data_IF_748898422502
#
_entry.id   IF_748898422502
#
_cell.length_a   1.000
_cell.length_b   1.000
_cell.length_c   1.000
_cell.angle_alpha   90.00
_cell.angle_beta   90.00
_cell.angle_gamma   90.00
#
_symmetry.space_group_name_H-M   'P 1'
#
loop_
_entity.id
_entity.type
_entity.pdbx_description
1 polymer ?
#
# COMPACT_ATOMS: atom_id res chain seq x y z
N UNK A 1 -36.58 -31.84 13.84
CA UNK A 1 -35.12 -32.36 14.13
C UNK A 1 -35.04 -31.43 12.55
N UNK A 2 -35.42 -32.07 11.43
CA UNK A 2 -34.60 -31.62 10.01
C UNK A 2 -34.58 -29.74 10.06
N UNK A 3 -35.78 -29.68 10.60
CA UNK A 3 -36.04 -27.91 10.12
C UNK A 3 -34.81 -26.86 11.55
N UNK A 4 -34.62 -27.04 12.65
CA UNK A 4 -33.83 -26.93 13.38
C UNK A 4 -32.30 -26.63 13.14
N UNK A 5 -31.79 -28.29 13.29
CA UNK A 5 -30.40 -28.31 12.24
C UNK A 5 -30.02 -27.98 11.50
N UNK A 6 -30.69 -27.54 10.09
CA UNK A 6 -31.06 -26.37 9.04
C UNK A 6 -30.61 -24.30 10.01
N UNK A 7 -31.42 -24.63 10.49
CA UNK A 7 -31.94 -23.26 11.18
C UNK A 7 -30.28 -22.91 12.09
N UNK A 8 -29.97 -24.01 12.69
CA UNK A 8 -28.12 -23.81 13.02
C UNK A 8 -27.41 -23.79 12.26
N UNK A 9 -27.05 -24.70 11.38
CA UNK A 9 -26.45 -24.41 10.20
C UNK A 9 -26.60 -23.40 9.23
N UNK A 10 -27.47 -22.51 8.99
CA UNK A 10 -27.32 -21.38 8.64
C UNK A 10 -27.06 -19.89 9.11
N UNK A 11 -27.55 -20.35 10.83
CA UNK A 11 -27.05 -19.42 11.76
C UNK A 11 -25.26 -19.27 11.94
N UNK A 12 -24.73 -20.55 11.58
CA UNK A 12 -23.50 -21.00 12.59
C UNK A 12 -22.78 -19.92 10.96
N UNK A 13 -23.42 -20.67 9.71
CA UNK A 13 -22.58 -19.56 8.22
C UNK A 13 -22.85 -18.54 8.72
N UNK A 14 -23.72 -18.17 8.98
CA UNK A 14 -24.02 -16.24 8.75
C UNK A 14 -23.34 -15.37 9.72
N UNK A 15 -22.94 -16.16 11.02
CA UNK A 15 -21.86 -16.03 12.07
C UNK A 15 -20.50 -16.15 11.10
N UNK A 16 -19.77 -17.15 10.46
CA UNK A 16 -18.57 -17.31 10.30
C UNK A 16 -18.60 -16.23 9.13
N UNK A 17 -19.26 -15.97 7.90
CA UNK A 17 -19.36 -14.41 7.15
C UNK A 17 -19.31 -13.33 7.43
N UNK A 18 -19.75 -13.25 8.80
CA UNK A 18 -19.65 -11.79 9.31
C UNK A 18 -18.45 -11.74 10.45
N UNK A 19 -17.30 -12.74 10.87
CA UNK A 19 -16.49 -12.99 11.66
C UNK A 19 -15.44 -13.12 11.27
N UNK A 20 -15.42 -13.82 9.78
CA UNK A 20 -14.10 -13.63 8.75
C UNK A 20 -13.84 -13.22 7.62
N UNK A 21 -12.68 -13.07 7.53
CA UNK A 21 -12.49 -11.98 6.12
C UNK A 21 -12.23 -13.36 4.91
N UNK A 22 -13.54 -12.69 4.14
CA UNK A 22 -13.42 -13.41 2.58
C UNK A 22 -12.19 -13.84 2.42
N UNK A 23 -11.65 -13.39 1.95
CA UNK A 23 -9.90 -13.71 1.21
C UNK A 23 -9.20 -14.70 1.88
N UNK A 24 -9.12 -14.90 2.95
CA UNK A 24 -8.12 -15.90 3.84
C UNK A 24 -8.91 -16.75 4.85
N UNK A 25 -10.11 -16.44 4.89
CA UNK A 25 -10.99 -17.33 6.01
C UNK A 25 -10.52 -17.31 7.51
N UNK A 26 -9.52 -16.19 7.92
CA UNK A 26 -9.31 -15.82 9.22
C UNK A 26 -10.16 -14.65 9.67
N UNK A 27 -9.72 -14.51 10.89
CA UNK A 27 -10.88 -13.63 11.71
C UNK A 27 -10.68 -12.21 11.19
N UNK A 28 -11.49 -11.25 10.88
CA UNK A 28 -11.97 -9.92 10.11
C UNK A 28 -10.70 -8.82 11.87
N UNK A 29 -11.01 -7.73 11.39
CA UNK A 29 -10.43 -6.84 12.35
C UNK A 29 -11.38 -7.18 13.54
N UNK A 30 -12.80 -6.65 12.82
CA UNK A 30 -13.96 -6.70 14.28
C UNK A 30 -14.02 -7.55 15.01
N UNK A 31 -13.93 -8.15 14.65
CA UNK A 31 -13.89 -9.56 15.23
C UNK A 31 -12.71 -10.12 15.96
N UNK A 32 -11.40 -9.88 15.57
CA UNK A 32 -10.22 -9.94 16.12
C UNK A 32 -10.17 -8.95 17.50
N UNK A 33 -10.26 -7.68 16.96
CA UNK A 33 -10.60 -6.34 18.18
C UNK A 33 -11.12 -7.03 19.79
N UNK A 34 -12.71 -7.45 18.73
CA UNK A 34 -13.92 -8.28 20.05
C UNK A 34 -13.29 -9.05 20.89
N UNK A 35 -12.56 -10.28 20.12
CA UNK A 35 -12.80 -11.66 20.97
C UNK A 35 -10.75 -11.32 22.06
N UNK A 36 -10.21 -10.65 21.10
CA UNK A 36 -8.91 -10.21 21.92
C UNK A 36 -9.36 -9.06 23.04
N UNK A 37 -10.63 -8.50 23.11
CA UNK A 37 -10.53 -7.72 24.02
C UNK A 37 -11.04 -8.40 25.03
N UNK A 38 -12.01 -9.54 24.63
CA UNK A 38 -12.94 -10.21 25.61
C UNK A 38 -11.73 -11.12 26.16
N UNK A 39 -10.67 -11.67 25.91
CA UNK A 39 -9.63 -12.63 26.30
C UNK A 39 -8.72 -11.87 27.36
N UNK A 40 -8.09 -10.72 27.24
CA UNK A 40 -7.58 -9.41 27.99
C UNK A 40 -8.42 -9.25 28.99
N UNK A 41 -9.55 -8.84 28.95
CA UNK A 41 -10.83 -8.33 30.01
C UNK A 41 -10.73 -9.54 31.11
N UNK A 42 -10.54 -10.74 31.21
CA UNK A 42 -9.82 -11.67 31.84
C UNK A 42 -8.42 -12.15 32.65
N UNK A 43 -7.67 -10.54 32.65
CA UNK A 43 -6.72 -11.11 32.71
C UNK A 43 -5.86 -11.67 32.43
N UNK A 44 -6.10 -12.35 31.43
CA UNK A 44 -4.99 -13.44 30.42
C UNK A 44 -3.22 -13.06 30.04
N UNK A 45 -2.44 -13.45 30.39
CA UNK A 45 -1.15 -13.24 30.23
C UNK A 45 -1.14 -13.67 28.34
N UNK A 46 -0.63 -13.26 27.48
CA UNK A 46 -0.52 -13.49 26.16
C UNK A 46 0.09 -12.56 25.52
N UNK A 47 1.08 -12.66 24.12
CA UNK A 47 1.59 -12.12 23.28
C UNK A 47 0.65 -11.38 21.89
N UNK A 48 0.74 -10.10 21.86
CA UNK A 48 0.40 -9.62 20.64
C UNK A 48 1.13 -9.49 19.48
N UNK A 49 1.29 -10.52 18.34
CA UNK A 49 1.84 -10.24 17.12
C UNK A 49 0.92 -9.45 15.89
N UNK A 50 1.74 -8.13 15.27
CA UNK A 50 1.34 -7.93 14.33
C UNK A 50 2.38 -8.04 13.03
N UNK A 51 1.97 -8.52 11.57
CA UNK A 51 2.32 -8.94 10.83
C UNK A 51 2.45 -8.12 9.69
N UNK A 52 3.31 -7.78 9.01
CA UNK A 52 3.02 -6.98 6.76
C UNK A 52 3.89 -7.18 6.24
N UNK A 53 3.55 -7.90 5.66
CA UNK A 53 4.01 -8.38 3.67
C UNK A 53 5.11 -6.71 3.44
N UNK A 54 6.48 -7.18 3.36
CA UNK A 54 7.20 -6.19 3.03
C UNK A 54 7.00 -6.06 1.57
N UNK A 55 6.88 -4.88 1.28
CA UNK A 55 7.08 -4.34 -0.18
C UNK A 55 5.79 -5.09 -0.97
N UNK A 56 4.68 -5.30 -0.61
CA UNK A 56 3.39 -6.35 -0.99
C UNK A 56 2.31 -5.39 -2.12
N UNK A 57 3.05 -3.94 -2.25
CA UNK A 57 2.24 -3.34 -3.44
C UNK A 57 3.55 -3.86 -4.57
N UNK A 58 4.65 -3.52 -4.31
CA UNK A 58 5.19 -4.19 -6.09
C UNK A 58 5.26 -5.68 -6.21
N UNK A 59 4.80 -6.28 -5.25
CA UNK A 59 4.05 -7.75 -5.54
C UNK A 59 2.90 -7.50 -6.47
N UNK A 60 2.03 -7.02 -6.07
CA UNK A 60 0.65 -6.61 -6.97
C UNK A 60 1.28 -6.06 -8.36
N UNK A 61 2.15 -4.90 -8.33
CA UNK A 61 2.31 -3.99 -9.46
C UNK A 61 2.92 -4.97 -10.65
N UNK A 62 4.04 -6.09 -9.81
CA UNK A 62 4.72 -7.12 -10.61
C UNK A 62 3.81 -8.40 -11.54
N UNK A 63 2.97 -8.90 -10.31
CA UNK A 63 2.57 -10.25 -10.57
C UNK A 63 1.37 -9.92 -10.85
N UNK A 64 0.36 -8.32 -10.73
CA UNK A 64 -1.12 -8.73 -10.62
C UNK A 64 -1.57 -8.89 -9.25
N UNK A 65 -2.79 -8.35 -9.20
CA UNK A 65 -3.83 -8.42 -7.69
C UNK A 65 -3.95 -9.79 -7.92
N UNK A 66 -4.30 -10.94 -8.49
CA UNK A 66 -4.81 -11.88 -8.48
C UNK A 66 -3.64 -12.93 -7.94
N UNK A 67 -2.23 -12.42 -8.00
CA UNK A 67 -0.97 -13.09 -7.48
C UNK A 67 -0.99 -12.43 -6.19
N UNK A 68 -1.28 -10.80 -5.89
CA UNK A 68 -1.29 -10.59 -4.12
C UNK A 68 -2.17 -11.62 -3.91
N UNK A 69 -3.57 -11.73 -4.09
CA UNK A 69 -4.46 -12.43 -3.47
C UNK A 69 -3.95 -13.88 -3.22
N UNK A 70 -3.54 -14.37 -3.73
CA UNK A 70 -2.80 -16.18 -3.53
C UNK A 70 -1.94 -15.58 -2.76
N UNK A 71 -1.04 -14.62 -2.61
CA UNK A 71 -0.27 -14.57 -1.41
C UNK A 71 -0.42 -14.08 -0.40
N UNK A 72 -1.44 -13.58 0.10
CA UNK A 72 -2.59 -13.32 1.14
C UNK A 72 -3.21 -14.72 1.51
N UNK A 73 -3.55 -15.71 0.68
CA UNK A 73 -3.90 -16.53 1.49
C UNK A 73 -3.36 -17.96 1.58
N UNK A 74 -1.62 -17.50 0.91
CA UNK A 74 -0.54 -18.81 1.31
C UNK A 74 -0.31 -18.24 2.80
N UNK A 75 -0.26 -17.01 2.69
CA UNK A 75 0.60 -16.42 4.01
C UNK A 75 -0.72 -16.21 5.45
N UNK A 76 -1.84 -16.47 5.18
CA UNK A 76 -2.41 -17.18 6.42
C UNK A 76 -2.70 -18.21 6.41
N UNK A 77 -2.84 -19.20 5.35
CA UNK A 77 -2.37 -20.94 5.96
C UNK A 77 -0.97 -21.28 6.65
N UNK A 78 0.45 -20.07 5.92
CA UNK A 78 1.30 -20.53 6.78
C UNK A 78 1.27 -20.27 8.16
N UNK A 79 0.66 -18.93 8.59
CA UNK A 79 0.38 -18.35 10.09
C UNK A 79 -0.60 -19.60 10.37
N UNK A 80 -1.76 -19.99 10.26
CA UNK A 80 -2.93 -20.93 10.73
C UNK A 80 -1.63 -22.18 10.58
N UNK A 81 -0.99 -22.78 10.12
CA UNK A 81 0.11 -24.06 10.67
C UNK A 81 1.30 -23.68 11.60
N UNK A 82 1.75 -22.54 12.03
CA UNK A 82 2.74 -22.20 12.90
C UNK A 82 2.02 -22.22 14.24
N UNK A 83 0.68 -21.37 14.13
CA UNK A 83 -0.04 -21.16 15.55
C UNK A 83 -0.60 -22.26 15.96
N UNK A 84 -1.48 -22.57 17.04
CA UNK A 84 -2.01 -23.31 17.99
C UNK A 84 -3.87 -22.85 17.56
N UNK A 85 -4.63 -23.90 17.51
CA UNK A 85 -6.10 -23.49 17.56
C UNK A 85 -6.66 -22.65 18.44
N UNK A 86 -6.13 -22.88 19.17
CA UNK A 86 -6.72 -21.54 20.67
C UNK A 86 -5.90 -19.77 20.11
N UNK A 87 -5.19 -19.85 19.68
CA UNK A 87 -4.45 -18.85 19.04
C UNK A 87 -5.96 -18.33 18.14
N UNK A 88 -5.57 -16.83 18.52
CA UNK A 88 -6.68 -15.89 17.64
C UNK A 88 -5.85 -15.85 16.36
N UNK A 89 -6.16 -15.60 15.25
CA UNK A 89 -5.66 -15.36 14.42
C UNK A 89 -6.32 -14.48 13.30
N UNK A 90 -5.98 -13.18 12.72
CA UNK A 90 -6.51 -12.27 12.17
C UNK A 90 -6.58 -11.53 10.73
N UNK A 91 -6.72 -10.90 9.87
CA UNK A 91 -6.35 -10.24 8.90
C UNK A 91 -6.94 -9.01 8.89
N UNK A 92 -5.98 -7.84 9.79
CA UNK A 92 -6.34 -6.25 9.79
C UNK A 92 -7.07 -5.53 9.20
N UNK A 93 -6.39 -5.89 7.86
CA UNK A 93 -6.26 -5.48 6.21
C UNK A 93 -5.64 -5.25 5.93
N UNK A 94 -5.78 -5.06 3.65
CA UNK A 94 -4.45 -4.55 3.20
C UNK A 94 -3.74 -6.15 3.26
N UNK A 95 -2.47 -6.06 3.80
CA UNK A 95 -1.34 -6.95 4.03
C UNK A 95 -0.97 -7.81 5.34
N UNK A 96 -1.88 -6.08 6.05
CA UNK A 96 -1.50 -6.84 7.34
C UNK A 96 -2.58 -7.88 7.97
N UNK A 97 -1.41 -8.93 9.16
CA UNK A 97 -1.95 -9.79 9.89
C UNK A 97 -1.61 -9.95 11.13
N UNK A 98 -2.49 -10.23 12.18
CA UNK A 98 -2.86 -10.51 13.73
C UNK A 98 -2.48 -11.53 14.22
N UNK A 99 -1.98 -12.07 15.23
CA UNK A 99 -1.66 -13.18 16.34
C UNK A 99 -1.80 -12.84 17.32
N UNK A 100 -2.71 -12.97 18.03
CA UNK A 100 -2.72 -13.36 19.72
C UNK A 100 -2.42 -14.44 20.05
N UNK A 101 -1.35 -14.86 20.92
CA UNK A 101 -0.91 -15.98 21.38
C UNK A 101 -1.70 -16.13 22.97
N UNK A 102 -2.53 -17.08 23.51
CA UNK A 102 -3.16 -17.09 24.61
C UNK A 102 -2.02 -17.49 25.55
N UNK A 103 -1.92 -17.25 26.89
CA UNK A 103 -1.50 -17.75 27.92
C UNK A 103 0.07 -17.21 28.28
N UNK A 104 0.82 -17.31 29.16
CA UNK A 104 2.01 -16.72 29.02
C UNK A 104 2.85 -17.82 28.42
N UNK A 105 3.69 -17.16 27.34
CA UNK A 105 4.36 -18.20 26.66
C UNK A 105 5.91 -17.07 26.64
N UNK A 106 6.87 -18.50 26.89
CA UNK A 106 7.84 -18.12 26.90
C UNK A 106 8.79 -17.71 25.83
N UNK A 107 10.12 -16.24 25.84
CA UNK A 107 10.08 -15.60 24.29
C UNK A 107 10.47 -16.37 23.26
N UNK A 108 11.17 -17.45 23.62
CA UNK A 108 12.05 -18.13 23.22
C UNK A 108 11.06 -18.98 22.02
N UNK A 109 9.67 -19.11 22.90
CA UNK A 109 8.58 -20.03 21.89
C UNK A 109 8.20 -19.24 20.60
N UNK A 110 8.44 -17.91 21.21
CA UNK A 110 7.81 -16.91 20.39
C UNK A 110 8.97 -17.22 18.99
N UNK A 111 9.77 -16.30 19.36
CA UNK A 111 11.29 -16.08 18.47
C UNK A 111 11.28 -17.67 17.35
N UNK A 112 11.02 -19.23 18.10
CA UNK A 112 10.79 -20.01 17.20
C UNK A 112 9.76 -20.14 16.60
N UNK A 113 8.85 -19.54 16.74
CA UNK A 113 7.36 -19.59 15.98
C UNK A 113 7.59 -18.45 14.85
N UNK A 114 8.21 -17.67 14.77
CA UNK A 114 8.27 -16.26 13.86
C UNK A 114 9.26 -16.76 13.00
N UNK A 115 10.66 -17.30 13.26
CA UNK A 115 11.62 -17.65 12.38
C UNK A 115 11.10 -18.79 11.72
N UNK A 116 10.35 -19.85 12.20
CA UNK A 116 9.83 -20.54 11.07
C UNK A 116 8.84 -20.26 10.64
N UNK A 117 8.15 -19.34 10.87
CA UNK A 117 7.07 -18.67 9.56
C UNK A 117 7.80 -17.61 8.89
N UNK A 118 8.86 -16.98 9.04
CA UNK A 118 9.57 -16.44 8.24
C UNK A 118 10.22 -17.16 7.19
N UNK A 119 11.00 -18.65 7.38
CA UNK A 119 11.58 -19.39 6.82
C UNK A 119 10.28 -20.36 5.48
N UNK A 120 9.29 -20.24 6.15
CA UNK A 120 8.09 -20.93 5.45
C UNK A 120 7.88 -19.89 4.68
N UNK A 121 7.70 -18.95 4.71
CA UNK A 121 6.92 -17.75 4.14
C UNK A 121 8.11 -17.40 2.91
N UNK A 122 8.97 -17.03 2.72
CA UNK A 122 10.22 -17.09 1.60
C UNK A 122 10.23 -18.60 0.88
N UNK A 123 10.39 -19.75 1.47
CA UNK A 123 9.66 -20.82 0.60
C UNK A 123 8.71 -21.32 -0.45
N UNK A 124 7.41 -20.54 0.14
CA UNK A 124 6.05 -19.91 -0.24
C UNK A 124 6.40 -19.42 -0.98
N UNK A 125 7.07 -18.22 -1.21
CA UNK A 125 7.25 -17.50 -2.46
C UNK A 125 8.21 -17.63 -3.24
N UNK A 126 9.37 -18.88 -3.34
CA UNK A 126 9.92 -19.71 -4.47
C UNK A 126 9.06 -20.18 -5.38
N UNK A 127 8.20 -21.44 -4.06
CA UNK A 127 6.83 -21.93 -4.68
C UNK A 127 6.26 -21.17 -5.40
N UNK A 128 5.25 -19.82 -5.30
CA UNK A 128 4.64 -19.48 -6.15
C UNK A 128 5.01 -18.62 -7.25
N UNK A 129 6.88 -18.66 -7.34
CA UNK A 129 7.59 -18.15 -8.78
C UNK A 129 7.36 -16.52 -8.31
N UNK A 130 7.82 -15.98 -7.60
CA UNK A 130 7.81 -14.59 -6.88
C UNK A 130 9.33 -15.13 -6.04
N UNK A 131 9.85 -15.57 -5.89
CA UNK A 131 11.37 -15.57 -5.10
C UNK A 131 11.28 -15.58 -3.98
N UNK A 132 11.88 -14.82 -3.38
CA UNK A 132 12.05 -14.18 -1.95
C UNK A 132 11.53 -12.96 -1.80
N UNK A 133 10.29 -13.00 -2.14
CA UNK A 133 9.52 -11.53 -2.04
C UNK A 133 8.25 -11.70 -1.00
N UNK A 134 7.76 -12.89 -0.82
CA UNK A 134 7.37 -13.23 0.63
C UNK A 134 7.99 -12.93 1.45
N UNK A 135 8.33 -11.86 2.39
CA UNK A 135 8.76 -11.51 3.34
C UNK A 135 7.72 -11.09 4.39
N UNK A 136 7.92 -11.35 5.76
CA UNK A 136 7.15 -10.49 6.40
C UNK A 136 8.09 -9.73 7.58
N UNK A 137 7.54 -8.69 8.09
CA UNK A 137 8.15 -8.00 9.38
C UNK A 137 7.45 -8.30 10.33
N UNK A 138 7.57 -8.07 11.85
CA UNK A 138 6.48 -9.00 12.95
C UNK A 138 7.03 -7.88 13.91
N UNK A 139 6.35 -7.24 14.39
CA UNK A 139 5.96 -6.50 15.79
C UNK A 139 5.42 -7.16 16.69
N UNK A 140 6.25 -7.60 18.08
CA UNK A 140 5.75 -8.12 19.07
C UNK A 140 5.24 -7.04 20.51
N UNK A 141 4.47 -7.34 21.12
CA UNK A 141 4.17 -6.99 22.15
C UNK A 141 3.90 -8.17 23.09
N UNK A 142 4.10 -7.93 24.59
CA UNK A 142 3.92 -8.47 25.64
C UNK A 142 2.89 -8.32 25.87
N UNK A 143 1.60 -8.51 26.69
CA UNK A 143 0.31 -7.90 27.37
C UNK A 143 0.94 -7.89 28.38
N UNK A 144 0.62 -6.33 29.65
CA UNK A 144 0.70 -5.87 30.97
C UNK A 144 -0.54 -5.66 31.36
N UNK A 145 -1.00 -5.89 32.74
CA UNK A 145 -1.90 -5.71 33.27
C UNK A 145 -2.43 -4.18 32.97
N UNK A 146 -3.41 -4.12 32.72
CA UNK A 146 -4.06 -2.84 32.46
C UNK A 146 -4.48 -3.06 30.84
N UNK A 147 -3.85 -2.92 29.96
CA UNK A 147 -4.04 -3.26 28.66
C UNK A 147 -5.63 -3.38 28.01
N UNK A 148 -5.69 -2.42 27.23
CA UNK A 148 -6.62 -2.65 25.95
C UNK A 148 -6.35 -3.03 24.85
N UNK A 149 -7.04 -3.47 23.83
CA UNK A 149 -6.61 -4.26 22.16
C UNK A 149 -5.55 -3.07 21.62
N UNK A 150 -6.38 -1.75 21.74
CA UNK A 150 -5.85 -0.79 21.25
C UNK A 150 -4.15 -0.22 21.93
N UNK A 151 -4.02 -0.54 22.90
CA UNK A 151 -3.02 -0.10 23.71
C UNK A 151 -1.47 -1.66 23.71
N UNK A 152 -1.97 -2.56 23.44
CA UNK A 152 -1.64 -3.50 22.66
C UNK A 152 -0.93 -3.54 20.99
N UNK A 153 -1.90 -3.46 20.35
CA UNK A 153 -2.01 -2.87 18.91
C UNK A 153 -0.77 -1.85 18.75
N UNK A 154 -1.21 -0.66 19.21
CA UNK A 154 -0.45 0.90 19.17
C UNK A 154 1.14 0.18 19.26
N UNK A 155 1.08 -0.62 20.57
CA UNK A 155 2.98 -1.10 20.83
C UNK A 155 3.54 -2.34 19.86
N UNK A 156 2.47 -3.38 19.34
CA UNK A 156 3.24 -3.82 18.67
C UNK A 156 3.44 -2.88 16.97
N UNK A 157 2.64 -2.16 16.46
CA UNK A 157 2.62 -1.33 15.21
C UNK A 157 3.51 -0.52 15.55
N UNK A 158 4.42 0.30 16.36
CA UNK A 158 5.14 0.76 16.69
C UNK A 158 6.95 -0.24 16.47
N UNK A 159 6.77 -1.39 16.94
CA UNK A 159 7.67 -2.49 16.80
C UNK A 159 8.09 -2.73 15.42
N UNK A 160 6.53 -3.13 14.75
CA UNK A 160 6.73 -3.61 12.94
C UNK A 160 7.15 -2.44 12.49
N UNK A 161 7.08 -0.91 12.67
CA UNK A 161 7.35 0.16 12.05
C UNK A 161 8.77 0.06 11.88
N UNK A 162 9.43 0.13 13.43
CA UNK A 162 10.84 0.31 13.85
C UNK A 162 11.75 -0.69 13.11
N UNK A 163 11.29 -1.97 12.87
CA UNK A 163 11.76 -2.88 12.13
C UNK A 163 11.72 -2.72 10.34
N UNK A 164 10.45 -2.00 9.73
CA UNK A 164 11.17 -1.88 8.67
C UNK A 164 11.34 -0.52 8.23
N UNK A 165 11.88 0.09 9.08
CA UNK A 165 12.62 1.35 9.05
C UNK A 165 14.33 1.02 9.07
N UNK A 166 14.61 0.63 10.29
CA UNK A 166 15.62 -0.24 10.17
C UNK A 166 16.14 -1.21 8.80
N UNK A 167 15.17 -2.08 8.50
CA UNK A 167 15.55 -2.96 7.63
C UNK A 167 16.15 -3.95 8.15
N UNK A 168 16.92 -4.30 9.23
CA UNK A 168 17.31 -5.26 9.59
C UNK A 168 17.35 -6.36 10.43
N UNK A 169 15.78 -6.00 10.75
CA UNK A 169 15.42 -7.60 11.39
C UNK A 169 13.87 -7.47 11.59
N UNK A 170 13.59 -9.01 11.24
CA UNK A 170 12.25 -9.73 10.94
C UNK A 170 11.26 -9.43 11.90
N UNK A 171 11.78 -9.50 13.14
CA UNK A 171 11.00 -9.76 14.13
C UNK A 171 11.46 -8.88 15.06
N UNK A 172 10.39 -7.93 15.95
CA UNK A 172 10.80 -6.92 16.81
C UNK A 172 9.90 -6.46 17.95
N UNK A 173 10.31 -6.75 19.21
CA UNK A 173 9.89 -6.87 20.16
C UNK A 173 9.98 -5.14 20.76
N UNK A 174 8.54 -4.45 20.98
CA UNK A 174 8.31 -3.42 21.58
C UNK A 174 9.58 -3.17 22.69
N UNK A 175 10.18 -1.73 22.31
CA UNK A 175 11.01 -1.44 24.18
C UNK A 175 10.15 -0.45 24.35
N UNK A 176 9.40 -0.06 26.08
CA UNK A 176 9.36 1.81 25.51
C UNK A 176 10.66 2.95 25.15
N UNK A 177 11.81 2.14 25.03
CA UNK A 177 12.97 3.34 24.13
C UNK A 177 12.27 3.37 22.60
N UNK A 178 11.52 3.09 22.21
CA UNK A 178 10.76 3.12 20.77
C UNK A 178 9.50 4.24 21.45
N UNK A 179 8.97 3.78 22.27
CA UNK A 179 7.60 4.91 22.79
C UNK A 179 8.98 6.31 23.42
N UNK A 180 10.15 5.94 23.62
CA UNK A 180 10.61 7.32 24.00
C UNK A 180 11.35 8.15 22.65
N UNK A 181 11.16 7.40 21.36
CA UNK A 181 11.50 8.18 20.52
C UNK A 181 10.24 8.47 19.90
N UNK A 182 9.00 8.96 20.98
CA UNK A 182 8.20 9.02 20.85
C UNK A 182 8.07 10.54 21.81
N UNK A 183 9.33 10.75 22.23
CA UNK A 183 9.89 11.65 23.28
C UNK A 183 10.58 12.47 23.57
N UNK A 184 11.93 12.21 22.61
CA UNK A 184 13.54 12.75 22.79
C UNK A 184 13.59 13.37 22.13
N UNK A 185 12.86 14.55 22.06
CA UNK A 185 12.28 15.97 22.10
C UNK A 185 11.76 16.48 22.61
N UNK A 186 11.37 16.21 23.75
CA UNK A 186 11.29 17.87 24.55
C UNK A 186 11.17 17.24 26.29
N UNK A 187 12.07 17.15 27.05
CA UNK A 187 11.42 16.98 28.66
C UNK A 187 10.74 18.43 29.10
N UNK A 188 9.73 17.83 29.63
CA UNK A 188 8.67 18.69 31.22
C UNK A 188 7.31 18.00 30.86
N UNK A 189 7.03 17.61 32.27
CA UNK A 189 5.63 16.92 32.91
C UNK A 189 4.60 17.41 32.31
N UNK A 190 3.20 16.39 32.36
CA UNK A 190 2.51 16.73 32.07
C UNK A 190 2.10 15.36 31.28
N UNK A 191 0.48 15.12 31.03
CA UNK A 191 -0.53 14.23 30.42
C UNK A 191 -0.24 14.65 29.38
N UNK A 192 -0.42 14.03 27.99
CA UNK A 192 -0.40 14.47 26.83
C UNK A 192 -1.73 14.68 26.43
N UNK A 193 -2.21 15.91 26.30
CA UNK A 193 -3.34 16.70 25.54
C UNK A 193 -3.77 16.47 24.30
N UNK A 194 -4.53 15.92 23.54
CA UNK A 194 -4.98 15.64 22.24
C UNK A 194 -3.96 15.82 21.42
N UNK A 195 -3.91 14.91 19.95
CA UNK A 195 -2.83 15.14 19.20
C UNK A 195 -2.62 15.87 18.60
N UNK A 196 -2.04 17.36 18.80
CA UNK A 196 -1.74 18.28 17.48
C UNK A 196 -0.36 18.28 17.52
N UNK A 197 0.38 17.55 17.16
CA UNK A 197 1.54 17.27 16.25
C UNK A 197 1.26 17.52 14.64
N UNK A 198 1.60 18.77 14.69
CA UNK A 198 1.93 18.91 12.71
C UNK A 198 2.62 18.69 12.01
N UNK A 199 3.78 18.26 13.21
CA UNK A 199 5.12 17.77 12.59
C UNK A 199 5.25 16.25 12.59
N UNK A 200 4.64 14.99 13.04
CA UNK A 200 4.52 13.90 12.83
C UNK A 200 3.51 13.87 11.09
N UNK A 201 2.36 14.43 11.35
CA UNK A 201 1.35 14.53 10.33
C UNK A 201 2.02 15.06 8.76
N UNK A 202 2.44 16.03 9.06
CA UNK A 202 3.76 16.47 7.95
C UNK A 202 4.82 15.60 7.75
N UNK A 203 5.36 14.52 8.43
CA UNK A 203 6.17 14.00 8.04
C UNK A 203 5.28 12.20 7.39
N UNK A 204 4.48 12.16 7.91
CA UNK A 204 3.66 10.80 7.38
C UNK A 204 3.02 11.50 6.02
N UNK A 205 2.68 12.52 6.13
CA UNK A 205 2.45 13.17 4.36
C UNK A 205 3.48 13.66 3.69
N UNK A 206 4.52 13.13 4.08
CA UNK A 206 6.22 13.42 3.08
C UNK A 206 6.11 12.01 2.63
N UNK A 207 5.84 12.31 1.08
CA UNK A 207 6.27 11.31 0.03
C UNK A 207 7.78 10.81 0.77
N UNK A 208 7.80 9.07 0.85
CA UNK A 208 8.94 8.87 1.04
C UNK A 208 10.36 8.93 0.08
N UNK A 209 11.22 9.18 0.67
CA UNK A 209 12.25 9.21 -0.03
C UNK A 209 12.62 7.93 -1.06
N UNK A 210 12.19 7.86 -2.38
CA UNK A 210 12.14 7.14 -3.49
C UNK A 210 12.23 7.47 -5.12
N UNK A 211 13.28 7.07 -5.69
CA UNK A 211 13.08 6.77 -6.84
C UNK A 211 12.11 7.34 -8.25
N UNK A 212 13.08 8.19 -8.88
CA UNK A 212 12.33 8.96 -10.13
C UNK A 212 11.38 8.40 -10.99
N UNK A 213 11.09 7.06 -10.61
CA UNK A 213 9.68 6.19 -11.16
C UNK A 213 8.50 6.40 -10.27
N UNK A 214 8.12 7.58 -9.22
CA UNK A 214 7.20 7.31 -8.33
C UNK A 214 5.66 8.32 -8.93
N UNK A 215 6.36 9.28 -10.13
CA UNK A 215 5.44 10.19 -10.52
C UNK A 215 4.28 9.55 -11.50
N UNK A 216 4.43 8.23 -11.95
CA UNK A 216 2.43 7.71 -12.30
C UNK A 216 1.98 7.25 -11.37
N UNK A 217 0.69 8.03 -11.15
CA UNK A 217 -0.45 7.85 -10.42
C UNK A 217 -1.27 7.51 -10.87
N UNK A 218 -2.53 6.38 -10.40
CA UNK A 218 -3.67 5.97 -11.06
C UNK A 218 -4.85 7.08 -11.25
N UNK A 219 -5.62 6.52 -12.44
CA UNK A 219 -6.20 7.78 -12.49
C UNK A 219 -7.34 8.69 -11.96
N UNK A 220 -7.87 7.91 -10.55
CA UNK A 220 -8.71 8.69 -9.61
C UNK A 220 -7.77 9.58 -8.59
N UNK A 221 -6.35 9.36 -8.49
CA UNK A 221 -5.67 10.21 -7.64
C UNK A 221 -5.35 11.51 -8.39
N UNK A 222 -4.66 10.99 -9.71
CA UNK A 222 -4.57 12.04 -11.30
C UNK A 222 -5.83 12.73 -10.95
N UNK A 223 -7.55 12.42 -11.31
CA UNK A 223 -8.33 12.94 -10.96
C UNK A 223 -8.52 14.38 -10.11
N UNK A 224 -8.04 13.60 -8.30
CA UNK A 224 -8.19 14.39 -7.37
C UNK A 224 -6.91 15.37 -7.55
N UNK A 225 -6.05 15.08 -7.88
CA UNK A 225 -4.80 15.99 -7.87
C UNK A 225 -5.18 17.18 -8.75
N UNK A 226 -5.69 16.83 -9.65
CA UNK A 226 -6.33 17.58 -11.39
C UNK A 226 -7.24 18.93 -10.47
N UNK A 227 -7.98 18.18 -9.60
CA UNK A 227 -9.51 19.06 -9.19
C UNK A 227 -8.97 19.91 -7.89
N UNK A 228 -7.55 19.42 -7.11
CA UNK A 228 -7.36 20.09 -6.51
C UNK A 228 -6.25 21.33 -6.74
N UNK A 229 -5.58 21.40 -7.82
CA UNK A 229 -5.07 22.25 -8.83
C UNK A 229 -5.80 23.03 -9.19
N UNK A 230 -6.70 22.70 -9.61
CA UNK A 230 -7.91 23.79 -10.40
C UNK A 230 -8.89 24.68 -9.65
N UNK A 231 -9.09 24.30 -8.45
CA UNK A 231 -9.42 25.05 -7.17
C UNK A 231 -8.43 26.30 -6.38
N UNK A 232 -7.16 25.95 -6.47
CA UNK A 232 -6.35 26.39 -6.30
C UNK A 232 -5.57 27.66 -6.98
N UNK A 233 -5.85 27.75 -8.18
CA UNK A 233 -5.18 28.40 -9.39
C UNK A 233 -5.10 29.82 -8.85
N UNK A 234 -6.48 30.10 -8.60
CA UNK A 234 -6.32 31.87 -8.42
C UNK A 234 -5.11 32.50 -6.98
N UNK A 235 -5.30 31.31 -5.97
CA UNK A 235 -4.21 31.26 -4.70
C UNK A 235 -3.47 31.58 -5.27
N UNK A 236 -2.43 30.20 -5.75
CA UNK A 236 -1.31 30.37 -6.30
C UNK A 236 -0.45 30.49 -7.41
N UNK A 237 -1.24 31.45 -8.44
CA UNK A 237 -0.33 32.11 -9.45
C UNK A 237 0.33 30.71 -10.21
N UNK A 238 0.08 29.06 -9.45
CA UNK A 238 0.94 28.66 -10.67
C UNK A 238 0.27 28.12 -12.23
N UNK A 239 0.97 27.93 -13.14
CA UNK A 239 0.28 27.46 -14.13
C UNK A 239 0.34 26.04 -14.30
N UNK A 240 -0.91 25.19 -14.45
CA UNK A 240 -0.79 23.98 -14.77
C UNK A 240 -1.19 23.54 -16.39
N UNK A 241 0.00 23.13 -17.29
CA UNK A 241 -0.77 22.00 -18.26
C UNK A 241 -0.31 21.04 -18.50
N UNK A 242 -1.74 20.56 -18.67
CA UNK A 242 -1.88 19.01 -19.48
C UNK A 242 -1.73 18.95 -21.09
N UNK A 243 -0.88 17.32 -20.86
CA UNK A 243 -0.85 16.90 -22.02
C UNK A 243 -1.29 15.45 -22.42
N UNK A 244 -2.13 15.57 -23.29
CA UNK A 244 -2.64 14.24 -23.68
C UNK A 244 -1.84 14.03 -24.82
N UNK A 245 -0.68 12.74 -24.88
CA UNK A 245 -0.23 12.08 -25.57
C UNK A 245 -0.53 10.48 -26.17
N UNK A 246 -1.07 10.84 -27.25
CA UNK A 246 -1.58 9.70 -28.18
C UNK A 246 -0.45 8.96 -29.30
N UNK A 247 -0.77 7.45 -28.98
CA UNK A 247 -0.42 6.88 -29.69
C UNK A 247 -1.05 6.19 -30.98
N UNK A 248 -0.83 6.58 -31.87
CA UNK A 248 -1.02 6.52 -33.44
C UNK A 248 -0.41 6.47 -34.18
N UNK A 249 -0.87 5.55 -35.68
CA UNK A 249 -0.13 5.48 -37.16
C UNK A 249 -0.09 6.95 -37.76
N UNK A 250 0.93 6.52 -38.73
CA UNK A 250 1.10 8.30 -39.51
C UNK A 250 -0.68 8.82 -40.00
N UNK A 251 -1.49 8.02 -40.24
CA UNK A 251 -2.82 8.29 -40.55
C UNK A 251 -3.56 9.01 -39.40
N UNK A 252 -3.14 8.84 -38.01
CA UNK A 252 -3.62 9.04 -36.82
C UNK A 252 -4.80 8.54 -36.39
N UNK A 253 -4.98 6.96 -37.26
CA UNK A 253 -5.43 6.22 -36.40
C UNK A 253 -4.49 5.53 -35.01
N UNK A 254 -5.32 4.90 -33.75
CA UNK A 254 -4.43 4.44 -32.80
C UNK A 254 -3.78 2.82 -33.24
N UNK A 255 -2.90 2.45 -33.13
CA UNK A 255 -1.90 1.63 -33.65
C UNK A 255 -2.65 0.25 -33.33
N UNK A 256 -2.72 -0.99 -34.20
CA UNK A 256 -3.34 -2.19 -34.08
C UNK A 256 -3.08 -2.77 -32.76
N UNK A 257 -3.90 -3.71 -32.20
CA UNK A 257 -3.96 -4.50 -31.43
C UNK A 257 -2.37 -5.36 -31.21
N UNK A 258 -2.13 -5.82 -32.37
CA UNK A 258 -0.91 -7.00 -31.84
C UNK A 258 0.43 -6.41 -31.68
N UNK A 259 0.97 -5.23 -31.30
CA UNK A 259 1.92 -4.45 -31.10
C UNK A 259 1.84 -3.42 -29.88
N UNK A 260 0.32 -3.61 -29.36
CA UNK A 260 0.08 -2.14 -29.08
C UNK A 260 0.38 -2.34 -27.11
N UNK A 261 0.51 -3.40 -26.94
CA UNK A 261 0.96 -2.77 -25.52
C UNK A 261 2.56 -3.33 -25.32
N UNK A 262 3.45 -3.71 -26.22
CA UNK A 262 4.79 -3.40 -26.13
C UNK A 262 5.30 -1.79 -26.57
N UNK A 263 4.67 -1.37 -27.58
CA UNK A 263 4.72 0.26 -27.88
C UNK A 263 4.28 1.13 -26.96
N UNK A 264 2.81 0.85 -26.02
CA UNK A 264 2.41 1.45 -24.81
C UNK A 264 3.50 1.72 -23.70
N UNK A 265 4.53 0.06 -23.62
CA UNK A 265 5.32 0.27 -22.57
C UNK A 265 6.50 1.33 -23.06
N UNK A 266 6.39 0.85 -24.27
CA UNK A 266 7.53 1.68 -24.50
C UNK A 266 7.56 3.38 -24.35
N UNK A 267 6.08 3.80 -24.84
CA UNK A 267 5.64 4.97 -24.44
C UNK A 267 5.85 5.51 -22.93
N UNK A 268 5.57 4.93 -22.28
CA UNK A 268 5.48 4.57 -21.03
C UNK A 268 7.04 5.52 -20.50
N UNK A 269 7.77 4.40 -20.62
CA UNK A 269 9.47 4.42 -20.31
C UNK A 269 9.51 5.70 -20.75
N UNK A 270 9.69 6.09 -22.38
CA UNK A 270 9.83 7.30 -22.69
C UNK A 270 9.11 8.72 -21.95
N UNK A 271 8.17 8.47 -21.19
CA UNK A 271 7.35 9.48 -20.12
C UNK A 271 7.99 9.68 -19.15
N UNK A 272 8.06 8.32 -18.64
CA UNK A 272 8.74 8.18 -16.82
C UNK A 272 10.20 9.20 -16.94
N UNK A 273 11.24 8.61 -18.03
CA UNK A 273 12.70 9.20 -18.02
C UNK A 273 12.17 10.74 -18.71
N UNK A 274 11.55 11.24 -19.60
CA UNK A 274 11.66 12.37 -19.90
C UNK A 274 11.07 14.19 -18.92
N UNK A 275 10.28 13.59 -17.99
CA UNK A 275 9.60 13.94 -16.74
C UNK A 275 10.13 14.65 -16.01
N UNK A 276 9.99 15.69 -15.18
CA UNK A 276 10.23 16.37 -13.79
C UNK A 276 9.89 15.86 -12.74
N UNK A 277 10.37 15.65 -11.50
CA UNK A 277 10.04 15.19 -10.29
C UNK A 277 8.70 16.39 -9.74
N UNK A 278 8.85 17.04 -10.02
CA UNK A 278 6.93 17.55 -9.84
C UNK A 278 5.98 17.89 -10.84
N UNK A 279 6.65 16.98 -12.26
CA UNK A 279 5.11 16.34 -13.51
C UNK A 279 4.77 15.27 -12.51
N UNK A 280 3.25 15.03 -12.95
CA UNK A 280 2.62 14.18 -12.42
C UNK A 280 2.01 13.54 -14.37
N UNK A 281 2.24 11.84 -14.15
CA UNK A 281 1.20 10.95 -15.10
C UNK A 281 0.41 9.96 -15.30
N UNK A 282 -0.42 9.85 -15.75
CA UNK A 282 -1.51 8.69 -15.63
C UNK A 282 -1.26 8.09 -17.21
N UNK A 283 -2.07 6.69 -17.13
CA UNK A 283 -2.25 5.97 -18.33
C UNK A 283 -3.55 5.99 -18.40
N UNK A 284 -4.46 6.78 -19.74
CA UNK A 284 -5.68 6.85 -19.86
C UNK A 284 -6.23 6.13 -20.97
N UNK A 285 -6.25 5.84 -21.78
CA UNK A 285 -7.06 4.65 -22.22
C UNK A 285 -5.55 4.59 -23.12
N UNK A 286 -6.13 2.72 -23.92
CA UNK A 286 -5.43 1.83 -24.41
C UNK A 286 -4.03 2.29 -24.92
N UNK A 287 -3.58 3.90 -25.53
CA UNK A 287 -2.95 4.37 -26.62
C UNK A 287 -3.05 5.68 -26.08
N UNK A 288 -3.21 6.48 -24.80
CA UNK A 288 -3.15 7.55 -24.22
C UNK A 288 -2.59 7.56 -23.18
N UNK A 289 -2.19 8.53 -22.89
CA UNK A 289 -1.08 8.71 -21.09
C UNK A 289 -1.83 10.45 -21.24
N UNK A 290 -1.88 10.97 -19.97
CA UNK A 290 -1.98 12.56 -19.68
C UNK A 290 -1.20 12.47 -18.52
N UNK A 291 -0.50 13.70 -19.32
CA UNK A 291 0.64 14.32 -18.60
C UNK A 291 0.09 15.63 -17.52
N UNK A 292 0.40 16.07 -16.60
CA UNK A 292 0.28 17.15 -15.84
C UNK A 292 1.56 17.93 -15.38
N UNK A 293 1.86 19.42 -15.61
CA UNK A 293 3.11 20.35 -15.36
C UNK A 293 2.75 21.32 -14.35
N UNK A 294 3.08 20.81 -13.36
CA UNK A 294 2.66 22.64 -12.74
C UNK A 294 4.23 23.35 -12.66
N UNK A 295 3.61 24.59 -13.10
CA UNK A 295 4.75 26.03 -13.18
C UNK A 295 5.60 25.33 -14.24
N UNK A 296 4.99 24.79 -15.27
CA UNK A 296 5.83 25.02 -17.06
C UNK A 296 4.87 25.71 -17.93
N UNK A 297 5.51 26.60 -18.21
CA UNK A 297 5.09 27.41 -19.12
C UNK A 297 5.08 27.04 -20.67
N UNK A 298 4.52 27.59 -21.77
CA UNK A 298 4.48 27.35 -23.30
C UNK A 298 5.77 26.64 -23.53
N UNK A 299 7.22 27.27 -23.77
CA UNK A 299 8.39 27.31 -23.71
C UNK A 299 8.82 25.61 -23.15
N UNK A 300 8.26 25.44 -21.97
CA UNK A 300 8.67 24.44 -21.17
C UNK A 300 7.78 22.71 -22.17
N UNK A 301 6.84 23.07 -22.55
CA UNK A 301 5.61 21.95 -23.03
C UNK A 301 6.48 21.35 -24.53
N UNK A 302 7.57 22.06 -25.28
CA UNK A 302 8.00 21.78 -26.48
C UNK A 302 9.42 20.81 -25.97
N UNK A 303 9.53 21.40 -25.09
CA UNK A 303 11.12 20.31 -24.69
C UNK A 303 10.51 19.27 -23.86
N UNK A 304 9.81 19.29 -23.05
CA UNK A 304 9.03 18.05 -22.82
C UNK A 304 8.48 16.94 -23.57
N UNK A 305 7.69 17.14 -24.58
CA UNK A 305 7.20 16.87 -25.73
C UNK A 305 8.45 16.06 -26.62
N UNK A 306 9.49 17.20 -27.15
CA UNK A 306 10.58 16.90 -27.91
C UNK A 306 11.39 15.67 -27.54
N UNK A 307 11.63 15.84 -25.81
CA UNK A 307 12.40 15.10 -25.42
C UNK A 307 11.82 13.83 -25.13
N UNK A 308 10.31 13.46 -24.94
CA UNK A 308 9.64 12.02 -25.03
C UNK A 308 9.38 11.49 -26.49
N UNK A 309 9.20 12.64 -27.25
CA UNK A 309 9.57 11.86 -29.14
C UNK A 309 10.97 11.47 -29.38
N UNK A 310 11.84 11.84 -28.89
CA UNK A 310 12.86 11.60 -28.92
C UNK A 310 12.97 10.16 -28.17
N UNK A 311 12.87 10.51 -27.18
CA UNK A 311 13.80 8.91 -26.81
C UNK A 311 12.78 7.86 -27.03
N UNK A 312 11.35 8.09 -27.13
CA UNK A 312 9.98 6.95 -28.01
C UNK A 312 10.91 6.54 -28.81
N UNK A 313 11.31 7.27 -30.14
CA UNK A 313 11.64 6.87 -31.35
C UNK A 313 12.88 5.94 -31.36
N UNK A 314 14.43 6.51 -30.49
CA UNK A 314 14.84 5.69 -30.12
C UNK A 314 14.86 3.93 -29.41
N UNK A 315 13.60 4.17 -28.61
CA UNK A 315 12.99 2.68 -27.87
C UNK A 315 12.46 1.97 -28.77
N UNK A 316 11.82 2.23 -29.80
CA UNK A 316 10.92 1.64 -30.97
C UNK A 316 12.34 2.08 -32.35
N UNK A 317 13.29 2.00 -32.43
CA UNK A 317 14.20 1.88 -33.01
C UNK A 317 13.76 2.63 -34.67
N UNK A 318 13.15 4.01 -34.46
CA UNK A 318 12.81 4.88 -35.65
C UNK A 318 11.59 4.09 -36.82
N UNK A 319 10.86 3.51 -35.95
CA UNK A 319 10.06 2.97 -36.51
C UNK A 319 8.68 3.58 -37.41
N UNK A 320 9.04 4.12 -38.57
CA UNK A 320 8.11 5.02 -39.42
C UNK A 320 6.56 5.00 -39.28
N UNK A 321 5.90 3.59 -39.06
CA UNK A 321 4.82 3.04 -38.96
C UNK A 321 3.70 3.52 -37.78
N UNK A 322 4.56 4.28 -36.58
CA UNK A 322 3.94 4.64 -35.50
C UNK A 322 4.31 6.45 -35.16
N UNK A 323 3.68 7.44 -34.76
CA UNK A 323 3.80 8.53 -34.18
C UNK A 323 2.88 8.96 -33.01
N UNK A 324 3.81 10.14 -32.64
CA UNK A 324 2.90 10.58 -31.06
C UNK A 324 2.24 11.93 -31.21
N UNK A 325 1.09 12.09 -30.92
CA UNK A 325 0.41 12.85 -31.37
C UNK A 325 0.20 14.17 -30.12
N UNK A 326 0.33 14.87 -29.31
CA UNK A 326 0.21 15.67 -28.38
C UNK A 326 -0.88 16.96 -28.69
N UNK A 327 -1.70 16.90 -27.58
CA UNK A 327 -2.59 17.79 -27.50
C UNK A 327 -2.60 18.61 -26.09
N UNK A 328 -2.67 20.01 -26.12
CA UNK A 328 -2.24 20.63 -24.75
C UNK A 328 -3.15 21.44 -24.47
N UNK A 329 -3.62 21.20 -23.27
CA UNK A 329 -4.89 21.74 -22.32
C UNK A 329 -4.24 22.64 -21.75
N UNK A 330 -4.36 24.09 -21.23
CA UNK A 330 -4.16 24.67 -20.13
C UNK A 330 -5.09 24.74 -18.93
N UNK A 331 -5.00 24.35 -17.74
CA UNK A 331 -5.46 24.23 -16.45
C UNK A 331 -6.43 25.34 -16.15
N UNK A 332 -7.52 25.67 -16.74
CA UNK A 332 -9.01 26.98 -16.43
C UNK A 332 -9.14 26.33 -15.38
N UNK A 333 -9.66 27.78 -14.34
CA UNK A 333 -9.99 27.50 -13.30
C UNK A 333 -12.22 27.29 -14.00
N UNK A 334 -12.80 26.38 -13.19
CA UNK A 334 -14.26 26.79 -13.67
C UNK A 334 -15.06 27.58 -12.92
N UNK A 335 -15.81 28.51 -12.92
CA UNK A 335 -16.25 29.28 -12.17
C UNK A 335 -16.91 28.49 -11.37
N UNK A 336 -17.64 28.89 -10.07
CA UNK A 336 -18.20 28.29 -9.00
C UNK A 336 -19.74 28.38 -9.69
N UNK A 337 -20.46 27.25 -9.89
CA UNK A 337 -22.04 27.88 -10.41
C UNK A 337 -22.49 28.53 -9.25
N UNK A 338 -23.18 29.62 -9.13
CA UNK A 338 -23.83 30.30 -8.22
C UNK A 338 -25.23 29.38 -7.91
N UNK A 339 -25.06 29.23 -6.38
CA UNK A 339 -26.92 28.18 -6.30
C UNK A 339 -26.85 28.99 -5.53
#
# INVERSE_FOLDING_TARGET
MKGLDKLQEENERLKKLASQDSLTGLLNRGTMEETVSEVIRHDKAGVFLIMDIDHFKQINDVYGHLTGDKVLQELARVIGYHFFKKDLIGRMGGDEFAVFIQNACKKEMVESKAESLYSRALQVGREMGIGNRLKVTIGVEQFREGDSFQTLYSRADCALRYGKREGRNFLNYYRDSMALHKTASQNGEGLPAAPHDMKYICRELKEPDFSREANCQEYQTFLSIYRFLERSLERTGIQVELILISLTDPSGAFVNLGEREFLVQQLRESICSSLRFNDIYTHYTSCQFLVMTPGAGSSHMEMITSRIRNKFLELVQGRPDVRLFFSFYPLQQTAPRRQ
#
